data_IF_945901753554
#
_entry.id   IF_945901753554
#
_cell.length_a   1.000
_cell.length_b   1.000
_cell.length_c   1.000
_cell.angle_alpha   90.00
_cell.angle_beta   90.00
_cell.angle_gamma   90.00
#
_symmetry.space_group_name_H-M   'P 1'
#
loop_
_entity.id
_entity.type
_entity.pdbx_description
1 polymer ?
#
# COMPACT_ATOMS: atom_id res chain seq x y z
N UNK A 1 4.42 -8.01 -7.08
CA UNK A 1 3.41 -9.34 -8.32
C UNK A 1 2.71 -8.54 -9.04
N UNK A 2 3.03 -8.76 -10.79
CA UNK A 2 1.60 -7.94 -11.19
C UNK A 2 0.84 -8.91 -11.32
N UNK A 3 -0.47 -8.66 -12.14
CA UNK A 3 -1.66 -9.21 -12.67
C UNK A 3 -1.32 -10.68 -13.31
N UNK A 4 -0.62 -10.07 -14.02
CA UNK A 4 0.32 -11.24 -15.12
C UNK A 4 1.03 -12.42 -14.71
N UNK A 5 1.78 -11.70 -13.92
CA UNK A 5 2.81 -12.63 -12.83
C UNK A 5 2.08 -13.37 -11.64
N UNK A 6 1.26 -12.95 -11.27
CA UNK A 6 0.01 -14.26 -10.15
C UNK A 6 -1.09 -14.84 -11.60
N UNK A 7 -1.50 -14.69 -12.74
CA UNK A 7 -1.89 -15.57 -13.59
C UNK A 7 -1.08 -16.47 -13.82
N UNK A 8 0.14 -15.98 -14.24
CA UNK A 8 1.14 -17.17 -14.35
C UNK A 8 1.60 -18.21 -13.37
N UNK A 9 1.44 -17.65 -12.05
CA UNK A 9 1.67 -18.56 -10.76
C UNK A 9 0.26 -19.27 -10.67
N UNK A 10 -0.93 -19.00 -10.75
CA UNK A 10 -1.80 -19.79 -10.81
C UNK A 10 -2.40 -20.99 -11.78
N UNK A 11 -1.75 -20.62 -13.07
CA UNK A 11 -1.65 -21.74 -14.02
C UNK A 11 -0.77 -22.62 -13.63
N UNK A 12 0.62 -22.23 -12.74
CA UNK A 12 1.44 -23.21 -12.35
C UNK A 12 1.03 -24.07 -11.92
N UNK A 13 0.42 -23.68 -10.69
CA UNK A 13 -0.49 -24.21 -9.87
C UNK A 13 -1.67 -25.30 -10.40
N UNK A 14 -2.05 -24.41 -11.28
CA UNK A 14 -3.60 -25.51 -12.11
C UNK A 14 -2.61 -26.69 -12.85
N UNK A 15 -1.28 -26.69 -13.28
CA UNK A 15 -0.74 -27.45 -14.16
C UNK A 15 0.10 -28.94 -12.48
N UNK A 16 0.46 -27.97 -11.78
CA UNK A 16 0.96 -28.96 -10.66
C UNK A 16 -0.12 -29.95 -9.66
N UNK A 17 -1.47 -29.53 -10.15
CA UNK A 17 -2.52 -30.24 -9.57
C UNK A 17 -3.31 -31.24 -10.69
N UNK A 18 -2.48 -31.44 -11.52
CA UNK A 18 -2.66 -32.52 -12.72
C UNK A 18 -4.01 -31.80 -13.98
N UNK A 19 -3.81 -30.39 -13.45
CA UNK A 19 -4.74 -29.25 -14.79
C UNK A 19 -6.19 -30.17 -15.28
N UNK A 20 -6.74 -30.14 -13.97
CA UNK A 20 -8.10 -30.46 -13.91
C UNK A 20 -9.45 -29.76 -15.04
N UNK A 21 -10.02 -30.16 -15.66
CA UNK A 21 -10.69 -29.53 -16.22
C UNK A 21 -11.88 -28.78 -15.31
N UNK A 22 -12.07 -27.66 -16.20
CA UNK A 22 -13.07 -26.10 -15.15
C UNK A 22 -14.55 -26.94 -14.72
N UNK A 23 -14.85 -27.74 -15.49
CA UNK A 23 -16.25 -28.50 -14.82
C UNK A 23 -15.92 -29.48 -13.75
N UNK A 24 -14.76 -30.18 -13.53
CA UNK A 24 -14.27 -30.61 -12.77
C UNK A 24 -13.82 -30.11 -11.17
N UNK A 25 -13.25 -28.53 -11.11
CA UNK A 25 -13.03 -27.35 -10.37
C UNK A 25 -13.96 -26.84 -9.79
N UNK A 26 -15.09 -26.62 -10.59
CA UNK A 26 -16.49 -26.08 -10.20
C UNK A 26 -17.27 -27.04 -9.60
N UNK A 27 -17.10 -28.63 -9.76
CA UNK A 27 -17.56 -29.76 -8.90
C UNK A 27 -17.39 -29.77 -7.66
N UNK A 28 -15.51 -29.50 -7.17
CA UNK A 28 -15.00 -29.82 -6.30
C UNK A 28 -15.38 -28.58 -5.01
N UNK A 29 -15.94 -27.42 -5.84
CA UNK A 29 -16.40 -26.14 -4.85
C UNK A 29 -17.26 -25.74 -4.90
N UNK A 30 -18.83 -26.62 -4.63
CA UNK A 30 -20.24 -26.47 -5.08
C UNK A 30 -20.63 -25.01 -4.23
N UNK A 31 -20.52 -25.06 -2.98
CA UNK A 31 -20.57 -23.11 -2.06
C UNK A 31 -20.27 -21.89 -3.30
N UNK A 32 -19.14 -22.10 -3.96
CA UNK A 32 -18.72 -21.19 -4.86
C UNK A 32 -18.91 -21.42 -5.94
N UNK A 33 -19.31 -19.82 -6.42
CA UNK A 33 -19.43 -19.35 -8.17
C UNK A 33 -18.10 -19.92 -9.06
N UNK A 34 -17.51 -21.11 -9.59
CA UNK A 34 -16.46 -20.80 -10.45
C UNK A 34 -17.02 -21.30 -11.73
N UNK A 35 -17.31 -20.05 -12.92
CA UNK A 35 -17.43 -20.10 -14.17
C UNK A 35 -16.37 -20.55 -15.27
N UNK A 36 -16.38 -21.40 -16.00
CA UNK A 36 -15.38 -21.45 -16.14
C UNK A 36 -15.05 -20.69 -17.71
N UNK A 37 -15.64 -19.94 -17.77
CA UNK A 37 -15.37 -18.85 -18.49
C UNK A 37 -14.25 -17.73 -17.75
N UNK A 38 -14.95 -17.35 -16.63
CA UNK A 38 -14.26 -16.30 -15.48
C UNK A 38 -13.02 -17.25 -15.09
N UNK A 39 -12.88 -18.65 -14.80
CA UNK A 39 -11.36 -19.52 -14.66
C UNK A 39 -10.78 -19.12 -15.62
N UNK A 40 -10.79 -19.11 -16.98
CA UNK A 40 -10.39 -19.01 -18.10
C UNK A 40 -9.64 -17.61 -18.28
N UNK A 41 -10.43 -16.56 -17.97
CA UNK A 41 -10.03 -14.94 -18.15
C UNK A 41 -9.18 -14.98 -17.17
N UNK A 42 -9.50 -15.04 -15.49
CA UNK A 42 -8.06 -15.34 -14.51
C UNK A 42 -6.82 -16.11 -14.74
N UNK A 43 -6.91 -16.98 -15.55
CA UNK A 43 -6.01 -18.40 -16.24
C UNK A 43 -4.74 -16.98 -16.69
N UNK A 44 -5.98 -16.68 -17.87
CA UNK A 44 -5.04 -15.79 -18.85
C UNK A 44 -4.61 -14.18 -18.18
N UNK A 45 -4.96 -14.29 -17.10
CA UNK A 45 -4.51 -12.54 -17.02
C UNK A 45 -5.32 -11.38 -17.51
N UNK A 46 -6.26 -11.92 -17.90
CA UNK A 46 -7.24 -10.88 -18.30
C UNK A 46 -8.02 -9.79 -17.19
N UNK A 47 -8.01 -10.64 -16.18
CA UNK A 47 -8.69 -9.86 -15.25
C UNK A 47 -8.02 -10.57 -13.92
N UNK A 48 -8.27 -9.56 -12.56
CA UNK A 48 -7.58 -10.15 -11.55
C UNK A 48 -9.39 -10.58 -10.85
N UNK A 49 -9.24 -11.93 -10.21
CA UNK A 49 -10.24 -12.90 -9.31
C UNK A 49 -10.25 -11.81 -8.26
N UNK A 50 -11.92 -11.59 -7.19
CA UNK A 50 -12.29 -11.66 -6.11
C UNK A 50 -11.51 -12.96 -5.09
N UNK A 51 -11.41 -12.37 -4.10
CA UNK A 51 -11.11 -12.89 -2.68
C UNK A 51 -11.45 -14.40 -2.60
N UNK A 52 -12.57 -14.16 -2.42
CA UNK A 52 -13.44 -15.58 -2.55
C UNK A 52 -13.40 -16.47 -3.84
N UNK A 53 -13.22 -16.03 -4.50
CA UNK A 53 -13.17 -16.68 -6.43
C UNK A 53 -11.70 -17.39 -5.84
N UNK A 54 -10.42 -16.70 -6.02
CA UNK A 54 -9.46 -17.29 -5.61
C UNK A 54 -9.06 -18.29 -4.50
N UNK A 55 -9.83 -18.06 -3.70
CA UNK A 55 -9.60 -19.29 -2.81
C UNK A 55 -10.60 -20.67 -2.57
N UNK A 56 -11.29 -20.46 -3.10
CA UNK A 56 -12.08 -21.50 -3.79
C UNK A 56 -11.36 -22.02 -4.89
N UNK A 57 -11.19 -21.25 -5.65
CA UNK A 57 -10.20 -22.11 -6.73
C UNK A 57 -9.08 -22.96 -6.53
N UNK A 58 -8.33 -22.04 -5.63
CA UNK A 58 -6.96 -22.75 -5.23
C UNK A 58 -7.47 -24.08 -4.09
N UNK A 59 -8.27 -23.78 -3.06
CA UNK A 59 -9.04 -24.98 -2.73
C UNK A 59 -9.45 -26.39 -3.71
N UNK A 60 -9.79 -25.61 -4.62
CA UNK A 60 -10.71 -26.77 -5.35
C UNK A 60 -9.36 -27.58 -6.02
N UNK A 61 -8.26 -26.93 -6.01
CA UNK A 61 -7.05 -27.32 -7.10
C UNK A 61 -6.75 -28.39 -6.15
N UNK A 62 -6.20 -28.06 -4.83
CA UNK A 62 -5.95 -28.89 -3.64
C UNK A 62 -6.61 -30.04 -3.63
N UNK A 63 -7.93 -30.02 -3.33
CA UNK A 63 -8.67 -31.04 -3.13
C UNK A 63 -8.65 -32.16 -4.41
N UNK A 64 -8.27 -31.85 -5.84
CA UNK A 64 -8.24 -32.74 -6.84
C UNK A 64 -6.51 -33.23 -6.73
N UNK A 65 -5.62 -32.67 -6.00
CA UNK A 65 -4.43 -33.42 -6.16
C UNK A 65 -4.61 -34.26 -5.26
N UNK A 66 -5.17 -33.85 -4.02
CA UNK A 66 -4.86 -34.60 -2.47
C UNK A 66 -6.15 -35.55 -2.40
N UNK A 67 -7.14 -35.52 -3.13
CA UNK A 67 -8.29 -36.49 -3.23
C UNK A 67 -9.16 -35.90 -1.87
N UNK A 68 -9.06 -34.80 -1.14
CA UNK A 68 -9.90 -34.95 -0.01
C UNK A 68 -9.62 -33.05 0.53
N UNK A 69 -10.38 -33.04 1.46
CA UNK A 69 -9.74 -31.65 2.34
C UNK A 69 -8.92 -31.99 3.30
N UNK A 70 -7.78 -31.02 3.62
CA UNK A 70 -6.84 -31.11 4.38
C UNK A 70 -5.75 -30.07 5.60
N UNK A 71 -6.26 -30.06 6.37
CA UNK A 71 -5.58 -28.66 7.09
C UNK A 71 -3.94 -28.12 6.94
N UNK A 72 -3.31 -28.81 5.75
CA UNK A 72 -2.42 -27.96 5.02
C UNK A 72 -3.06 -27.42 3.66
N UNK A 73 -4.56 -27.44 3.43
CA UNK A 73 -4.79 -26.36 2.21
C UNK A 73 -5.50 -25.24 2.81
N UNK A 74 -5.73 -25.34 4.12
CA UNK A 74 -5.76 -23.92 4.84
C UNK A 74 -4.71 -23.10 4.74
N UNK A 75 -3.22 -23.35 5.46
CA UNK A 75 -2.24 -22.40 4.94
C UNK A 75 -1.81 -22.26 3.71
N UNK A 76 -2.39 -22.88 2.97
CA UNK A 76 -1.68 -23.03 1.35
C UNK A 76 -2.38 -21.69 0.37
N UNK A 77 -4.17 -21.22 1.23
CA UNK A 77 -5.01 -20.88 0.71
C UNK A 77 -4.68 -19.37 1.32
N UNK A 78 -4.28 -19.53 2.88
CA UNK A 78 -3.78 -18.26 3.34
C UNK A 78 -2.52 -17.90 2.49
N UNK A 79 -1.70 -18.84 2.34
CA UNK A 79 -0.57 -18.27 1.41
C UNK A 79 -1.12 -17.80 0.05
N UNK A 80 -1.42 -17.90 -0.87
CA UNK A 80 -2.16 -17.60 -2.10
C UNK A 80 -3.13 -16.40 -1.97
N UNK A 81 -3.81 -16.38 -0.47
CA UNK A 81 -4.53 -14.80 -0.40
C UNK A 81 -3.63 -13.75 -0.05
N UNK A 82 -2.22 -13.91 0.80
CA UNK A 82 -1.02 -13.10 0.58
C UNK A 82 -0.64 -12.46 -0.83
N UNK A 83 -0.45 -13.59 -1.80
CA UNK A 83 0.26 -13.13 -2.94
C UNK A 83 -1.37 -12.49 -3.76
N UNK A 84 -2.34 -12.82 -3.59
CA UNK A 84 -3.50 -12.81 -4.43
C UNK A 84 -3.18 -11.00 -3.55
N UNK A 85 -3.28 -10.28 -2.12
CA UNK A 85 -2.71 -8.85 -2.01
C UNK A 85 -2.20 -8.66 -2.37
N UNK A 86 -0.56 -9.09 -2.77
CA UNK A 86 0.17 -7.88 -3.15
C UNK A 86 0.01 -8.20 -4.83
N UNK A 87 -0.92 -9.05 -5.60
CA UNK A 87 -1.35 -8.88 -6.93
C UNK A 87 -2.11 -7.21 -7.16
N UNK A 88 -2.64 -7.55 -5.98
CA UNK A 88 -3.88 -6.23 -6.05
C UNK A 88 -3.00 -4.90 -5.89
N UNK A 89 -2.19 -5.02 -5.11
CA UNK A 89 -1.12 -3.67 -4.57
C UNK A 89 -0.60 -3.71 -5.48
N UNK A 90 -0.22 -3.96 -6.76
CA UNK A 90 0.64 -4.20 -7.84
C UNK A 90 1.00 -2.71 -8.48
N UNK A 91 2.10 -2.40 -9.12
CA UNK A 91 2.52 -1.46 -9.44
C UNK A 91 1.79 -0.45 -10.60
N UNK A 92 0.27 -1.40 -10.99
CA UNK A 92 -0.79 -0.49 -12.12
C UNK A 92 -1.08 -0.05 -11.51
N UNK A 93 -1.91 -0.48 -10.07
CA UNK A 93 -2.60 0.67 -9.16
C UNK A 93 -2.15 1.32 -8.75
N UNK A 94 -0.87 1.23 -8.84
CA UNK A 94 0.05 2.45 -7.99
C UNK A 94 0.37 3.55 -8.98
N UNK A 95 0.75 3.15 -10.36
CA UNK A 95 0.95 4.04 -11.65
C UNK A 95 -0.97 4.64 -11.54
N UNK A 96 -2.02 4.26 -10.96
CA UNK A 96 -3.44 4.32 -12.23
C UNK A 96 -3.49 5.45 -10.63
N UNK A 97 -2.65 5.61 -9.36
CA UNK A 97 -3.27 6.33 -8.60
C UNK A 97 -2.03 7.71 -8.26
N UNK A 98 -0.91 7.19 -8.77
CA UNK A 98 0.04 8.12 -8.93
C UNK A 98 -0.27 9.31 -10.48
N UNK A 99 -0.71 8.46 -11.38
CA UNK A 99 -1.71 9.49 -12.73
C UNK A 99 -2.46 10.00 -12.29
N UNK A 100 -3.32 9.61 -11.44
CA UNK A 100 -4.71 10.56 -10.96
C UNK A 100 -4.17 11.55 -9.75
N UNK A 101 -3.39 11.07 -9.01
CA UNK A 101 -2.96 12.48 -8.31
C UNK A 101 -1.90 13.29 -8.80
N UNK A 102 -0.98 13.11 -9.61
CA UNK A 102 -0.25 14.27 -10.59
C UNK A 102 -1.44 14.76 -11.32
N UNK A 103 -2.53 14.34 -11.63
CA UNK A 103 -3.70 14.81 -12.49
C UNK A 103 -4.22 15.61 -11.39
N UNK A 104 -4.63 15.84 -10.29
CA UNK A 104 -5.63 16.56 -9.54
C UNK A 104 -5.45 18.15 -9.54
N UNK A 105 -6.09 18.63 -10.17
CA UNK A 105 -6.51 20.30 -9.82
C UNK A 105 -6.23 20.88 -8.88
N UNK A 106 -5.45 22.08 -9.01
CA UNK A 106 -5.36 22.59 -7.61
C UNK A 106 -6.37 24.33 -8.26
N UNK A 107 -6.54 25.21 -7.27
CA UNK A 107 -7.66 26.10 -7.05
C UNK A 107 -7.39 26.76 -8.43
N UNK A 108 -6.65 27.18 -9.16
CA UNK A 108 -6.32 27.80 -10.59
C UNK A 108 -7.04 26.86 -11.09
N UNK A 109 -7.10 25.76 -11.28
CA UNK A 109 -7.49 24.38 -12.50
C UNK A 109 -6.57 23.81 -13.05
N UNK A 110 -4.71 24.37 -12.64
CA UNK A 110 -3.92 23.60 -13.31
C UNK A 110 -3.35 22.17 -12.37
N UNK A 111 -2.87 21.56 -13.30
CA UNK A 111 -2.56 19.98 -12.97
C UNK A 111 -1.19 20.11 -11.90
N UNK A 112 -1.57 19.90 -10.74
CA UNK A 112 -0.94 19.68 -9.73
C UNK A 112 0.87 19.01 -10.35
N UNK A 113 0.95 17.96 -11.15
CA UNK A 113 1.86 17.20 -11.66
C UNK A 113 2.49 18.14 -12.71
N UNK A 114 1.83 18.90 -13.09
CA UNK A 114 2.52 20.07 -14.45
C UNK A 114 2.87 20.98 -14.19
N UNK A 115 3.26 21.31 -12.63
CA UNK A 115 3.58 22.61 -12.27
C UNK A 115 5.12 22.27 -13.26
N UNK A 116 5.80 23.82 -13.23
CA UNK A 116 7.44 23.78 -13.57
C UNK A 116 8.13 24.44 -12.26
N UNK A 117 8.44 23.37 -11.65
CA UNK A 117 9.29 23.28 -10.48
C UNK A 117 8.48 23.27 -9.33
N UNK A 118 9.61 23.13 -8.15
CA UNK A 118 8.85 22.70 -6.76
C UNK A 118 9.79 21.64 -6.26
N UNK A 119 9.23 21.80 -5.04
CA UNK A 119 9.50 20.24 -4.26
C UNK A 119 8.24 19.61 -3.89
N UNK A 120 8.77 18.10 -3.56
CA UNK A 120 7.91 17.04 -3.27
C UNK A 120 9.13 15.86 -2.45
N UNK A 121 7.60 15.15 -1.73
CA UNK A 121 8.08 14.51 -0.70
C UNK A 121 7.72 12.99 -0.90
N UNK A 122 8.30 12.11 -0.35
CA UNK A 122 7.80 10.95 -0.96
C UNK A 122 7.75 10.31 0.81
N UNK A 123 6.61 9.67 1.07
CA UNK A 123 6.17 9.09 2.50
C UNK A 123 6.21 7.81 2.37
N UNK A 124 6.74 6.82 3.34
CA UNK A 124 6.57 5.39 3.37
C UNK A 124 5.01 5.11 4.23
N UNK A 125 4.93 3.82 4.13
CA UNK A 125 3.94 3.41 5.20
C UNK A 125 3.23 3.76 5.98
N UNK A 126 4.61 3.89 7.65
CA UNK A 126 4.97 4.83 8.69
C UNK A 126 3.76 6.23 8.80
N UNK A 127 4.36 6.97 7.32
CA UNK A 127 3.75 8.15 7.30
C UNK A 127 5.36 9.16 7.39
N UNK A 128 5.98 8.67 7.79
CA UNK A 128 7.49 9.19 7.75
C UNK A 128 8.18 9.77 6.25
N UNK A 129 8.54 10.49 5.90
CA UNK A 129 9.49 11.31 4.72
C UNK A 129 10.73 10.02 4.70
N UNK A 130 10.62 9.38 3.62
CA UNK A 130 12.12 8.55 3.07
C UNK A 130 12.73 9.19 1.98
N UNK A 131 11.83 10.20 1.15
CA UNK A 131 12.41 11.09 0.23
C UNK A 131 11.90 12.54 0.53
N UNK A 132 12.95 13.38 0.28
CA UNK A 132 12.51 15.28 0.02
C UNK A 132 13.09 15.67 -1.03
N UNK A 133 12.72 15.95 -2.24
CA UNK A 133 13.44 16.54 -3.14
C UNK A 133 13.22 17.94 -4.01
N UNK A 134 13.80 18.68 -4.48
CA UNK A 134 13.42 19.60 -5.34
C UNK A 134 13.57 19.19 -7.09
N UNK A 135 12.80 19.95 -7.88
CA UNK A 135 13.26 20.24 -9.69
C UNK A 135 12.90 21.56 -9.56
N UNK A 136 13.80 22.05 -10.27
CA UNK A 136 13.33 23.11 -11.65
C UNK A 136 12.45 22.76 -12.81
N UNK A 137 12.49 21.69 -12.97
CA UNK A 137 11.95 20.91 -14.23
C UNK A 137 10.00 20.16 -13.58
N UNK A 138 9.62 19.71 -14.46
CA UNK A 138 7.91 19.28 -14.66
C UNK A 138 8.27 18.28 -12.94
N UNK A 139 7.36 18.67 -12.20
CA UNK A 139 6.91 18.27 -11.08
C UNK A 139 6.86 16.16 -11.10
N UNK A 140 5.79 16.19 -12.04
CA UNK A 140 5.55 15.02 -12.04
C UNK A 140 6.54 13.85 -12.68
N UNK A 141 7.23 14.54 -13.88
CA UNK A 141 8.31 13.54 -14.50
C UNK A 141 9.38 13.80 -13.26
N UNK A 142 9.65 14.34 -12.67
CA UNK A 142 10.50 14.36 -12.14
C UNK A 142 10.13 13.38 -10.66
N UNK A 143 8.98 13.45 -10.39
CA UNK A 143 8.40 12.03 -8.99
C UNK A 143 8.18 10.87 -9.92
N UNK A 144 7.78 10.76 -10.79
CA UNK A 144 8.51 9.36 -11.46
C UNK A 144 9.46 8.65 -11.31
N UNK A 145 10.75 9.87 -12.27
CA UNK A 145 11.77 9.55 -12.34
C UNK A 145 12.23 8.79 -10.79
N UNK A 146 12.27 9.81 -9.75
CA UNK A 146 12.69 9.28 -8.83
C UNK A 146 12.09 7.83 -7.93
N UNK A 147 10.63 7.63 -8.06
CA UNK A 147 9.78 6.74 -7.43
C UNK A 147 10.36 5.39 -8.71
N UNK A 148 10.84 5.73 -9.73
CA UNK A 148 11.45 4.22 -10.38
C UNK A 148 12.83 3.81 -9.85
N UNK A 149 13.68 4.73 -8.97
CA UNK A 149 14.79 4.61 -8.79
C UNK A 149 15.02 4.25 -6.91
N UNK A 150 13.69 4.55 -6.54
CA UNK A 150 14.00 4.11 -4.99
C UNK A 150 13.66 2.72 -4.52
N UNK A 151 14.33 2.46 -3.67
CA UNK A 151 13.97 0.95 -3.02
C UNK A 151 13.06 1.19 -2.32
N UNK A 152 13.19 1.86 -0.95
CA UNK A 152 12.27 2.00 -0.02
C UNK A 152 10.53 1.77 -0.56
N UNK A 153 9.60 1.04 0.00
CA UNK A 153 8.35 1.44 -0.17
C UNK A 153 7.71 2.65 0.16
N UNK A 154 6.73 3.07 -0.70
CA UNK A 154 6.55 4.39 -1.17
C UNK A 154 4.95 4.43 -0.72
N UNK A 155 3.78 5.11 0.30
CA UNK A 155 2.77 4.66 0.47
C UNK A 155 1.94 6.03 0.20
N UNK A 156 2.40 7.20 -0.02
CA UNK A 156 2.18 8.67 -0.31
C UNK A 156 2.77 9.77 -0.64
N UNK A 157 2.41 10.33 -1.71
CA UNK A 157 3.17 11.46 -2.18
C UNK A 157 2.90 12.81 -2.13
N UNK A 158 2.96 13.83 -1.67
CA UNK A 158 3.36 15.21 -1.64
C UNK A 158 4.20 15.89 -2.09
N UNK A 159 3.26 17.00 -3.43
CA UNK A 159 4.24 18.21 -4.38
C UNK A 159 3.73 19.22 -3.47
N UNK A 160 4.90 20.41 -3.75
CA UNK A 160 4.71 21.62 -3.47
C UNK A 160 5.45 22.51 -4.36
N UNK A 161 4.65 23.01 -5.68
CA UNK A 161 4.45 23.84 -6.80
C UNK A 161 4.95 25.15 -6.07
N UNK A 162 6.45 25.46 -6.87
CA UNK A 162 7.24 26.30 -6.51
C UNK A 162 6.64 28.19 -6.85
N UNK A 163 5.96 28.62 -6.09
CA UNK A 163 5.70 30.15 -6.51
C UNK A 163 6.56 31.32 -7.02
N UNK A 164 6.04 31.97 -8.08
CA UNK A 164 6.76 32.35 -8.45
C UNK A 164 8.06 33.42 -7.84
N UNK A 165 9.18 33.12 -7.97
CA UNK A 165 10.13 34.24 -7.83
C UNK A 165 10.93 33.79 -6.12
N UNK A 166 9.92 32.72 -5.66
CA UNK A 166 10.75 31.71 -4.27
C UNK A 166 11.83 30.91 -4.79
N UNK A 167 12.96 31.02 -4.30
CA UNK A 167 13.73 30.19 -3.80
C UNK A 167 13.89 28.84 -3.85
N UNK A 168 14.10 27.25 -4.73
CA UNK A 168 13.77 26.24 -4.64
C UNK A 168 14.31 25.67 -2.92
N UNK A 169 15.42 26.29 -2.85
CA UNK A 169 16.35 25.93 -1.75
C UNK A 169 15.61 26.14 -0.61
N UNK A 170 15.26 27.55 -0.33
CA UNK A 170 14.44 28.04 0.60
C UNK A 170 13.17 27.13 0.52
N UNK A 171 11.94 26.54 0.02
CA UNK A 171 11.35 26.02 -0.49
C UNK A 171 11.47 24.40 0.41
N UNK A 172 12.60 23.77 -0.11
CA UNK A 172 13.00 22.43 0.35
C UNK A 172 13.18 22.25 1.98
N UNK A 173 14.11 23.19 2.64
CA UNK A 173 14.35 23.22 3.84
C UNK A 173 12.93 23.50 4.43
N UNK A 174 11.86 24.40 3.98
CA UNK A 174 10.58 23.90 4.46
C UNK A 174 9.73 23.05 4.48
N UNK A 175 10.37 22.30 3.07
CA UNK A 175 9.69 20.94 3.34
C UNK A 175 10.68 19.58 4.06
N UNK A 176 11.80 19.92 4.80
CA UNK A 176 12.74 19.05 5.38
C UNK A 176 11.94 19.73 7.00
N UNK A 177 11.53 21.00 7.15
CA UNK A 177 11.43 21.25 8.67
C UNK A 177 9.76 20.83 8.84
N UNK A 178 8.75 20.65 8.27
CA UNK A 178 7.50 19.92 8.44
C UNK A 178 7.86 18.49 7.99
N UNK A 179 8.86 17.91 7.41
CA UNK A 179 8.97 16.60 7.51
C UNK A 179 9.52 15.69 9.31
N UNK A 180 9.98 16.81 9.94
CA UNK A 180 11.06 16.53 10.90
C UNK A 180 9.58 17.01 12.41
N UNK A 181 8.52 17.52 11.75
CA UNK A 181 7.67 17.82 12.39
C UNK A 181 7.01 19.31 13.05
N UNK A 182 8.42 19.94 12.47
CA UNK A 182 8.38 21.28 12.43
C UNK A 182 7.39 22.23 12.08
N UNK A 183 6.78 23.53 12.54
CA UNK A 183 5.83 24.72 11.61
C UNK A 183 6.97 25.25 10.63
N UNK A 184 6.35 24.73 9.50
CA UNK A 184 7.00 25.95 8.43
C UNK A 184 6.13 26.68 7.33
N UNK A 185 6.31 27.75 6.72
CA UNK A 185 5.45 28.26 5.79
C UNK A 185 5.75 27.84 4.69
N UNK A 186 4.31 27.41 3.80
CA UNK A 186 4.88 26.15 3.14
C UNK A 186 3.09 27.13 1.86
N UNK A 187 3.60 27.18 0.71
CA UNK A 187 2.87 27.10 -0.25
C UNK A 187 1.87 26.11 -0.19
N UNK A 188 0.59 25.88 -0.45
CA UNK A 188 -0.32 25.15 -1.14
C UNK A 188 0.39 23.14 -1.56
N UNK A 189 -0.24 22.36 -0.59
CA UNK A 189 0.49 21.18 -1.30
C UNK A 189 -0.51 20.11 -1.66
N UNK A 190 -0.02 19.09 -2.42
CA UNK A 190 -1.31 17.86 -3.07
C UNK A 190 -0.64 17.15 -2.32
N UNK A 191 -1.47 16.34 -1.30
CA UNK A 191 -0.90 14.97 -0.75
C UNK A 191 -1.82 14.08 -1.42
N UNK A 192 -1.23 12.70 -1.85
CA UNK A 192 -2.14 11.32 -2.12
C UNK A 192 -1.63 10.12 -2.09
N UNK A 193 -2.14 9.04 -1.73
CA UNK A 193 -1.76 7.97 -1.71
C UNK A 193 -1.15 6.95 -3.07
N UNK A 194 -0.24 6.63 -2.79
CA UNK A 194 0.37 5.90 -3.92
C UNK A 194 -0.36 4.09 -3.71
N UNK A 195 -1.08 3.60 -2.78
CA UNK A 195 -1.21 2.25 -2.43
C UNK A 195 -2.61 2.59 -2.51
N UNK A 196 -3.52 1.16 -2.55
CA UNK A 196 -5.49 1.73 -2.17
C UNK A 196 -5.25 2.23 -1.03
N UNK A 197 -4.46 1.56 0.02
CA UNK A 197 -4.78 1.87 1.38
C UNK A 197 -4.76 3.35 1.67
N UNK A 198 -6.08 3.78 2.19
CA UNK A 198 -6.14 5.19 3.10
C UNK A 198 -5.40 5.34 4.06
N UNK A 199 -4.66 6.23 4.57
CA UNK A 199 -4.00 6.16 5.81
C UNK A 199 -5.11 6.07 6.98
N UNK A 200 -6.08 6.08 7.57
CA UNK A 200 -7.18 5.81 8.08
C UNK A 200 -7.27 3.66 8.15
N UNK A 201 -6.98 3.29 7.04
CA UNK A 201 -7.40 2.45 7.24
C UNK A 201 -5.90 1.34 7.40
N UNK A 202 -4.59 2.34 7.26
CA UNK A 202 -3.20 1.96 7.41
C UNK A 202 -2.96 1.57 9.11
N UNK A 203 -3.55 3.08 9.84
CA UNK A 203 -3.96 3.02 11.19
C UNK A 203 -4.78 1.96 11.96
N UNK A 204 -5.89 1.49 11.28
CA UNK A 204 -6.55 0.03 11.90
C UNK A 204 -5.94 -0.98 11.72
N UNK A 205 -5.15 -1.24 10.63
CA UNK A 205 -4.44 -2.59 10.35
C UNK A 205 -3.18 -2.33 11.64
N UNK A 206 -2.03 -1.36 11.69
CA UNK A 206 -1.41 -1.25 12.71
C UNK A 206 -1.76 -1.43 13.94
N UNK A 207 -2.79 -0.52 14.21
CA UNK A 207 -3.66 -1.01 15.62
C UNK A 207 -3.70 -2.77 16.02
N UNK A 208 -4.60 -3.12 14.69
CA UNK A 208 -5.04 -5.08 14.92
C UNK A 208 -3.70 -6.21 15.12
N UNK A 209 -2.46 -5.43 14.39
CA UNK A 209 -1.39 -6.00 14.34
C UNK A 209 -0.69 -5.75 15.81
N UNK A 210 -0.22 -4.59 16.26
CA UNK A 210 -0.39 -4.47 18.10
C UNK A 210 -0.85 -4.92 18.73
N UNK A 211 -2.58 -5.26 18.82
CA UNK A 211 -2.99 -5.76 19.68
C UNK A 211 -3.00 -7.48 19.24
N UNK A 212 -2.39 -8.11 18.17
CA UNK A 212 -1.94 -9.48 18.31
C UNK A 212 -0.53 -9.73 18.84
N UNK A 213 0.52 -8.71 18.61
CA UNK A 213 1.50 -9.14 19.10
C UNK A 213 0.94 -8.61 20.99
N UNK A 214 0.43 -7.91 21.50
CA UNK A 214 -0.18 -7.76 22.59
C UNK A 214 -0.64 -9.03 23.18
N UNK A 215 -1.74 -9.68 22.48
CA UNK A 215 -2.14 -10.89 23.35
C UNK A 215 -1.35 -12.35 23.25
N UNK A 216 -0.07 -12.10 22.15
CA UNK A 216 0.77 -13.14 22.28
C UNK A 216 2.08 -13.03 23.63
N UNK A 217 2.03 -11.77 23.77
CA UNK A 217 3.18 -11.85 25.18
C UNK A 217 2.20 -12.17 26.40
N UNK A 218 0.96 -11.63 26.10
CA UNK A 218 -0.16 -11.94 27.26
C UNK A 218 0.00 -13.68 27.23
N UNK A 219 -0.35 -14.59 26.29
CA UNK A 219 -0.25 -15.50 26.08
C UNK A 219 1.15 -16.20 26.48
N UNK A 220 2.35 -15.75 26.68
CA UNK A 220 3.27 -16.30 27.52
C UNK A 220 4.55 -15.90 26.47
N UNK A 221 4.27 -15.83 25.14
CA UNK A 221 5.66 -15.07 24.74
C UNK A 221 6.38 -13.76 25.01
N UNK A 222 7.38 -14.09 26.39
CA UNK A 222 7.87 -12.67 26.64
C UNK A 222 9.07 -12.90 26.27
N UNK A 223 9.99 -13.27 24.92
CA UNK A 223 11.08 -13.07 24.14
C UNK A 223 11.03 -11.52 24.05
N UNK A 224 12.57 -11.77 24.11
CA UNK A 224 12.78 -9.94 23.35
C UNK A 224 12.30 -9.53 22.27
N UNK A 225 12.35 -10.81 21.41
CA UNK A 225 12.32 -9.92 19.76
C UNK A 225 10.57 -9.78 19.93
N UNK A 226 9.89 -10.32 20.21
CA UNK A 226 8.13 -9.81 20.31
C UNK A 226 7.79 -8.77 20.97
N UNK A 227 8.81 -8.54 21.99
CA UNK A 227 8.56 -7.08 23.12
C UNK A 227 9.16 -6.06 22.47
N UNK A 228 9.91 -6.32 21.76
CA UNK A 228 10.72 -5.41 20.63
C UNK A 228 10.01 -5.17 19.59
N UNK A 229 9.16 -6.19 18.89
CA UNK A 229 8.08 -5.88 17.87
C UNK A 229 7.24 -5.02 18.31
N UNK A 230 6.55 -5.41 19.79
CA UNK A 230 5.32 -4.82 20.18
C UNK A 230 5.90 -3.38 20.23
N UNK A 231 7.26 -2.69 21.21
CA UNK A 231 7.28 -1.26 20.73
C UNK A 231 7.66 -0.68 19.30
N UNK A 232 8.08 -1.40 18.71
CA UNK A 232 8.45 -0.88 17.50
C UNK A 232 6.89 -0.58 16.70
N UNK A 233 6.04 -1.61 16.80
CA UNK A 233 4.42 -1.55 15.87
C UNK A 233 3.64 -0.50 17.14
N UNK A 234 4.04 -0.69 18.32
CA UNK A 234 3.28 1.03 18.66
C UNK A 234 3.80 2.59 18.40
N UNK A 235 4.98 2.76 18.27
CA UNK A 235 5.76 3.76 17.50
C UNK A 235 5.34 4.16 16.39
N UNK A 236 5.13 3.25 15.59
CA UNK A 236 4.55 3.26 13.98
C UNK A 236 3.45 3.26 14.06
N UNK A 237 2.07 3.55 15.16
CA UNK A 237 0.70 3.44 14.73
C UNK A 237 0.74 4.89 15.75
N UNK A 238 1.71 4.97 16.64
CA UNK A 238 1.59 6.69 17.30
C UNK A 238 2.05 7.63 15.95
N UNK A 239 3.06 7.32 15.62
CA UNK A 239 3.36 8.29 14.29
C UNK A 239 2.55 8.07 12.93
N UNK A 240 1.97 7.24 12.90
CA UNK A 240 0.88 7.59 11.62
C UNK A 240 0.01 8.19 11.74
N UNK A 241 -1.09 8.19 13.19
CA UNK A 241 -2.25 8.37 13.87
C UNK A 241 -1.76 9.92 14.25
N UNK A 242 -0.54 10.12 14.75
CA UNK A 242 -0.50 11.69 14.97
C UNK A 242 -0.47 12.43 13.69
N UNK A 243 0.76 12.21 12.77
CA UNK A 243 0.71 12.80 11.16
C UNK A 243 -0.66 12.99 10.76
N UNK A 244 -1.52 11.79 10.60
CA UNK A 244 -2.73 12.10 10.36
C UNK A 244 -3.76 13.27 11.17
N UNK A 245 -3.42 13.18 12.32
CA UNK A 245 -4.60 13.91 12.99
C UNK A 245 -3.89 15.65 12.87
N UNK A 246 -2.56 15.70 12.53
CA UNK A 246 -2.19 16.93 12.79
C UNK A 246 -2.62 17.19 10.97
N UNK A 247 -2.69 16.93 9.93
CA UNK A 247 -3.55 16.85 8.90
C UNK A 247 -4.28 17.59 8.98
N UNK A 248 -5.44 16.47 9.55
CA UNK A 248 -6.92 17.15 9.42
C UNK A 248 -7.61 17.98 10.40
N UNK A 249 -6.35 18.66 11.50
CA UNK A 249 -6.40 19.44 11.82
C UNK A 249 -5.76 20.68 11.79
N UNK A 250 -5.04 20.79 10.50
CA UNK A 250 -3.62 21.74 9.86
C UNK A 250 -2.73 22.25 10.88
N UNK A 251 -2.69 21.33 11.81
CA UNK A 251 -1.62 21.52 13.10
C UNK A 251 -0.41 20.84 12.35
N UNK A 252 1.15 21.10 13.28
CA UNK A 252 1.94 20.40 13.08
C UNK A 252 1.70 19.41 14.02
N UNK A 253 3.02 18.01 13.59
CA UNK A 253 3.25 17.22 14.66
C UNK A 253 3.36 17.27 15.87
N UNK A 254 4.60 17.82 15.90
CA UNK A 254 5.30 18.15 17.25
C UNK A 254 4.26 19.12 17.65
N UNK A 255 3.05 20.31 17.91
CA UNK A 255 2.22 20.39 18.24
C UNK A 255 1.05 19.53 19.16
N UNK A 256 0.69 18.37 17.87
CA UNK A 256 -0.47 17.23 18.39
C UNK A 256 0.17 16.35 19.11
N UNK A 257 1.80 16.14 19.28
CA UNK A 257 2.65 15.26 19.81
C UNK A 257 2.85 15.76 21.44
N UNK A 258 2.66 16.90 21.49
CA UNK A 258 3.18 17.75 22.85
C UNK A 258 1.70 17.40 23.37
N UNK A 259 0.49 17.82 22.98
CA UNK A 259 -0.57 17.77 23.51
C UNK A 259 -1.04 16.48 24.02
N UNK A 260 -0.75 15.65 23.17
CA UNK A 260 -0.99 14.32 23.75
C UNK A 260 -0.09 13.57 25.01
N UNK A 261 0.95 14.37 24.96
CA UNK A 261 2.00 13.74 26.05
C UNK A 261 1.35 14.79 27.54
N UNK A 262 0.69 15.99 27.21
CA UNK A 262 0.19 16.43 28.56
C UNK A 262 -0.83 15.80 29.43
#
# INVERSE_FOLDING_TARGET
MSVHEFAKSLRTLHVECGKPSYHRIRGLAPEHALPPATVSEVLNGKRLPKAEFMQAFVRALLRHRDGGDTRRHDEEVARWRRKWQHAVLSPRSTRSLLDRGLSARDESGGRWGDAEGGCYALYGPDGEAVYIGQTDANLGTAVRARLALLLDPVAEVELWPAPRGRSLDVLERAVYRKALGERADLPPSHRFPLTGEDGDVRIARRAAELARLAASVVDGDTGEATRRALAVEATRLARLAVARFARSTGRSAAEVSADLTE
#
